data_IF_771766756182
#
_entry.id   IF_771766756182
#
_cell.length_a   1.000
_cell.length_b   1.000
_cell.length_c   1.000
_cell.angle_alpha   90.00
_cell.angle_beta   90.00
_cell.angle_gamma   90.00
#
_symmetry.space_group_name_H-M   'P 1'
#
loop_
_entity.id
_entity.type
_entity.pdbx_description
1 polymer ?
#
# COMPACT_ATOMS: atom_id res chain seq x y z
N UNK A 1 -13.40 -9.47 15.14
CA UNK A 1 -11.95 -9.20 15.90
C UNK A 1 -10.93 -8.69 16.19
N UNK A 2 -10.46 -7.75 16.80
CA UNK A 2 -9.19 -7.09 16.54
C UNK A 2 -8.05 -7.62 17.56
N UNK A 3 -7.03 -8.37 16.60
CA UNK A 3 -5.85 -9.05 17.30
C UNK A 3 -4.33 -8.12 17.42
N UNK A 4 -4.00 -7.46 18.30
CA UNK A 4 -3.00 -6.99 18.00
C UNK A 4 -1.38 -7.68 18.91
N UNK A 5 -0.67 -8.18 17.79
CA UNK A 5 0.87 -8.94 18.33
C UNK A 5 1.39 -7.37 18.28
N UNK A 6 3.10 -7.45 19.00
CA UNK A 6 4.01 -6.72 19.27
C UNK A 6 4.67 -6.28 17.54
N UNK A 7 4.42 -7.22 16.64
CA UNK A 7 4.98 -6.73 15.61
C UNK A 7 3.62 -6.29 13.79
N UNK A 8 2.31 -6.85 14.45
CA UNK A 8 1.49 -6.79 13.73
C UNK A 8 0.23 -6.52 14.07
N UNK A 9 -0.91 -6.18 13.56
CA UNK A 9 -2.61 -5.89 13.85
C UNK A 9 -3.06 -6.81 12.75
N UNK A 10 -3.75 -8.05 13.53
CA UNK A 10 -5.05 -9.06 12.28
C UNK A 10 -6.30 -8.26 12.82
N UNK A 11 -6.97 -8.06 11.95
CA UNK A 11 -8.27 -8.02 11.72
C UNK A 11 -9.04 -8.93 10.91
N UNK A 12 -10.04 -9.19 11.49
CA UNK A 12 -10.97 -10.38 10.84
C UNK A 12 -12.20 -9.56 9.76
N UNK A 13 -11.87 -10.84 8.20
CA UNK A 13 -12.55 -9.46 7.13
C UNK A 13 -14.00 -8.84 7.52
N UNK A 14 -14.90 -9.80 8.29
CA UNK A 14 -15.97 -8.97 8.46
C UNK A 14 -15.90 -7.37 9.40
N UNK A 15 -14.87 -7.57 10.31
CA UNK A 15 -14.10 -6.38 10.93
C UNK A 15 -13.89 -4.89 9.47
N UNK A 16 -13.20 -5.61 9.28
CA UNK A 16 -12.05 -4.90 8.13
C UNK A 16 -13.17 -3.89 7.50
N UNK A 17 -14.59 -5.22 6.81
CA UNK A 17 -15.64 -4.33 5.95
C UNK A 17 -16.52 -3.26 6.93
N UNK A 18 -16.31 -3.56 8.27
CA UNK A 18 -17.14 -2.53 9.07
C UNK A 18 -16.35 -0.89 8.81
N UNK A 19 -15.04 -1.55 9.49
CA UNK A 19 -14.37 0.14 9.23
C UNK A 19 -14.16 1.12 7.97
N UNK A 20 -14.52 0.06 6.72
CA UNK A 20 -14.50 0.65 5.56
C UNK A 20 -16.26 1.57 5.23
N UNK A 21 -17.07 1.24 6.43
CA UNK A 21 -18.36 2.16 6.34
C UNK A 21 -18.77 3.18 7.33
N UNK A 22 -17.48 3.10 7.74
CA UNK A 22 -17.02 4.64 8.65
C UNK A 22 -16.27 5.87 8.28
N UNK A 23 -17.13 6.97 8.04
CA UNK A 23 -16.84 7.95 7.15
C UNK A 23 -15.20 8.56 7.33
N UNK A 24 -15.13 8.42 9.10
CA UNK A 24 -14.00 9.27 9.80
C UNK A 24 -12.46 8.53 9.19
N UNK A 25 -12.71 7.13 8.50
CA UNK A 25 -12.26 6.07 8.32
C UNK A 25 -11.59 5.88 6.91
N UNK A 26 -12.53 6.32 5.85
CA UNK A 26 -12.85 5.99 4.55
C UNK A 26 -11.29 6.19 3.66
N UNK A 27 -10.74 7.84 3.74
CA UNK A 27 -9.86 8.16 3.42
C UNK A 27 -8.53 7.68 3.83
N UNK A 28 -8.23 7.61 5.35
CA UNK A 28 -7.14 6.13 5.75
C UNK A 28 -6.83 5.07 5.22
N UNK A 29 -8.45 4.63 5.04
CA UNK A 29 -8.46 2.82 4.65
C UNK A 29 -8.47 2.94 2.90
N UNK A 30 -8.80 3.81 2.43
CA UNK A 30 -8.48 4.15 1.02
C UNK A 30 -6.89 4.38 0.49
N UNK A 31 -6.14 5.07 1.48
CA UNK A 31 -4.91 5.73 1.28
C UNK A 31 -3.92 4.19 1.43
N UNK A 32 -4.71 3.70 2.46
CA UNK A 32 -3.59 2.15 2.92
C UNK A 32 -3.44 1.17 2.07
N UNK A 33 -4.73 0.79 1.08
CA UNK A 33 -4.92 -0.04 0.00
C UNK A 33 -4.54 0.77 -1.23
N UNK A 34 -4.13 1.62 -1.44
CA UNK A 34 -3.40 2.23 -2.58
C UNK A 34 -2.16 1.85 -2.35
N UNK A 35 -1.13 1.81 -1.13
CA UNK A 35 -0.15 1.31 -0.41
C UNK A 35 -0.15 0.23 -0.96
N UNK A 36 -0.80 -0.72 -0.52
CA UNK A 36 -0.37 -2.23 -0.68
C UNK A 36 -0.30 -2.61 -1.88
N UNK A 37 -1.58 -2.11 -3.20
CA UNK A 37 -1.38 -2.36 -4.47
C UNK A 37 -0.15 -1.80 -4.99
N UNK A 38 0.49 -0.85 -4.82
CA UNK A 38 1.81 0.06 -5.42
C UNK A 38 2.55 -1.30 -4.89
N UNK A 39 2.86 -1.43 -3.13
CA UNK A 39 3.74 -2.81 -2.95
C UNK A 39 3.54 -4.10 -3.60
N UNK A 40 2.39 -4.62 -4.13
CA UNK A 40 1.95 -5.48 -4.92
C UNK A 40 2.76 -5.46 -6.16
N UNK A 41 2.34 -4.35 -7.32
CA UNK A 41 2.53 -3.88 -8.27
C UNK A 41 4.45 -4.08 -8.89
N UNK A 42 4.73 -3.11 -7.16
CA UNK A 42 6.17 -3.03 -7.18
C UNK A 42 6.80 -4.84 -7.45
N UNK A 43 6.50 -5.74 -6.37
CA UNK A 43 6.85 -7.07 -6.53
C UNK A 43 6.45 -7.94 -8.12
N UNK A 44 5.32 -7.43 -8.24
CA UNK A 44 4.86 -8.18 -9.77
C UNK A 44 5.60 -7.55 -10.71
N UNK A 45 6.12 -6.21 -11.11
CA UNK A 45 6.76 -5.82 -12.28
C UNK A 45 8.59 -5.95 -11.93
N UNK A 46 8.89 -6.70 -11.05
CA UNK A 46 10.19 -7.41 -10.59
C UNK A 46 11.33 -5.88 -11.00
N UNK A 47 11.10 -4.85 -10.23
CA UNK A 47 12.41 -3.85 -9.68
C UNK A 47 11.97 -2.62 -10.28
N UNK A 48 12.48 -2.11 -8.63
CA UNK A 48 12.01 -0.53 -8.43
C UNK A 48 13.07 0.15 -8.69
N UNK A 49 12.76 0.90 -9.72
CA UNK A 49 13.43 1.75 -10.82
C UNK A 49 13.88 2.73 -9.76
N UNK A 50 15.10 3.38 -9.25
CA UNK A 50 15.78 4.54 -8.63
C UNK A 50 15.27 5.98 -9.69
N UNK A 51 15.26 7.12 -8.95
CA UNK A 51 15.15 7.69 -9.84
C UNK A 51 15.88 8.06 -11.24
N UNK A 52 17.42 7.89 -10.35
CA UNK A 52 18.24 7.98 -11.64
C UNK A 52 18.38 7.10 -13.19
N UNK A 53 18.08 5.13 -12.17
CA UNK A 53 17.52 4.40 -13.31
C UNK A 53 16.08 5.09 -14.27
N UNK A 54 15.26 5.69 -13.99
CA UNK A 54 13.90 6.73 -14.68
C UNK A 54 14.79 7.26 -15.84
N UNK A 55 15.12 8.17 -15.21
CA UNK A 55 16.23 9.48 -15.75
C UNK A 55 16.66 9.16 -16.74
N UNK A 56 17.87 8.16 -16.86
CA UNK A 56 18.50 7.26 -17.20
C UNK A 56 17.80 6.84 -19.00
N UNK A 57 17.10 6.08 -18.34
CA UNK A 57 16.16 5.24 -19.55
C UNK A 57 15.44 6.07 -20.07
N UNK A 58 15.06 7.58 -19.90
CA UNK A 58 14.41 8.45 -20.59
C UNK A 58 15.72 10.05 -21.47
N UNK A 59 16.89 9.59 -21.03
CA UNK A 59 17.49 10.34 -21.84
C UNK A 59 17.66 11.85 -20.94
N UNK A 60 17.62 11.52 -20.02
CA UNK A 60 16.80 12.78 -18.49
C UNK A 60 17.75 13.60 -18.41
N UNK A 61 19.12 12.00 -17.68
CA UNK A 61 20.20 12.06 -17.13
C UNK A 61 21.26 13.39 -17.40
N UNK A 62 21.26 14.37 -16.94
CA UNK A 62 22.52 15.23 -17.24
C UNK A 62 23.70 14.78 -16.74
#
# INVERSE_FOLDING_TARGET
>A
MITKSKKNIRITTEKWAQLKKSPALTDALELLEDISDLEKAKKEKGKSLTIDQYLAKRGLSN
#
